data_IF_647403686026
#
_entry.id   IF_647403686026
#
_cell.length_a   1.000
_cell.length_b   1.000
_cell.length_c   1.000
_cell.angle_alpha   90.00
_cell.angle_beta   90.00
_cell.angle_gamma   90.00
#
_symmetry.space_group_name_H-M   'P 1'
#
loop_
_entity.id
_entity.type
_entity.pdbx_description
1 polymer ?
#
# COMPACT_ATOMS: atom_id res chain seq x y z
N UNK A 1 6.52 -1.56 -12.68
CA UNK A 1 5.91 -2.89 -12.32
C UNK A 1 7.36 -3.74 -12.39
N UNK A 2 8.94 -3.54 -12.84
CA UNK A 2 9.53 -4.59 -12.52
C UNK A 2 10.66 -4.91 -11.20
N UNK A 3 10.53 -3.68 -10.68
CA UNK A 3 10.70 -3.46 -9.32
C UNK A 3 9.71 -3.85 -8.20
N UNK A 4 8.71 -3.95 -8.58
CA UNK A 4 7.43 -4.58 -7.69
C UNK A 4 7.47 -6.37 -8.03
N UNK A 5 7.47 -6.41 -9.21
CA UNK A 5 7.88 -7.89 -9.52
C UNK A 5 9.49 -8.39 -8.74
N UNK A 6 10.21 -8.06 -8.69
CA UNK A 6 11.88 -8.31 -7.89
C UNK A 6 11.44 -8.11 -6.56
N UNK A 7 11.15 -7.31 -6.00
CA UNK A 7 10.41 -7.25 -4.43
C UNK A 7 9.52 -8.43 -4.35
N UNK A 8 8.69 -8.35 -4.37
CA UNK A 8 7.96 -10.05 -4.40
C UNK A 8 8.90 -11.62 -4.57
N UNK A 9 9.58 -11.47 -5.84
CA UNK A 9 10.84 -12.35 -5.65
C UNK A 9 11.57 -12.65 -5.06
N UNK A 10 12.21 -11.40 -4.29
CA UNK A 10 12.93 -11.12 -3.47
C UNK A 10 12.91 -11.58 -1.99
N UNK A 11 11.70 -11.84 -1.55
CA UNK A 11 10.83 -12.18 -0.17
C UNK A 11 10.24 -13.99 -0.69
N UNK A 12 10.24 -14.37 -1.75
CA UNK A 12 9.88 -15.78 -2.11
C UNK A 12 8.91 -15.62 -2.50
N UNK A 13 8.27 -14.70 -2.70
CA UNK A 13 6.44 -14.89 -3.13
C UNK A 13 6.34 -14.82 -4.81
N UNK A 14 5.09 -15.44 -5.68
CA UNK A 14 4.96 -15.40 -7.04
C UNK A 14 4.31 -14.24 -7.21
N UNK A 15 5.21 -13.16 -7.99
CA UNK A 15 4.21 -12.00 -8.74
C UNK A 15 3.65 -12.49 -10.18
N UNK A 16 2.44 -12.16 -10.11
CA UNK A 16 2.13 -12.18 -11.86
C UNK A 16 1.14 -10.67 -12.10
N UNK A 17 1.59 -9.74 -12.96
CA UNK A 17 0.89 -8.40 -13.66
C UNK A 17 -0.36 -8.52 -14.47
N UNK A 18 -1.37 -9.35 -14.18
CA UNK A 18 -2.35 -9.33 -14.62
C UNK A 18 -3.37 -8.22 -14.96
N UNK A 19 -3.79 -7.52 -16.22
CA UNK A 19 -4.43 -6.78 -16.76
C UNK A 19 -5.67 -6.85 -17.50
N UNK A 20 -5.18 -8.03 -18.14
CA UNK A 20 -6.67 -7.97 -19.51
C UNK A 20 -7.57 -8.00 -18.48
N UNK A 21 -9.05 -8.55 -19.14
CA UNK A 21 -10.36 -8.49 -18.14
C UNK A 21 -10.99 -9.81 -18.66
N UNK A 22 -10.14 -10.17 -20.26
CA UNK A 22 -10.71 -11.64 -20.19
C UNK A 22 -9.83 -12.86 -19.37
N UNK A 23 -9.17 -12.74 -18.58
CA UNK A 23 -8.22 -13.53 -17.80
C UNK A 23 -8.90 -13.35 -16.44
N UNK A 24 -8.95 -11.84 -15.77
CA UNK A 24 -9.60 -11.90 -14.32
C UNK A 24 -10.19 -12.82 -13.66
N UNK A 25 -11.20 -13.35 -14.20
CA UNK A 25 -12.31 -13.66 -13.59
C UNK A 25 -12.04 -15.51 -12.79
N UNK A 26 -10.92 -15.96 -13.83
CA UNK A 26 -9.74 -16.93 -13.98
C UNK A 26 -8.76 -16.79 -12.73
N UNK A 27 -8.09 -15.81 -12.82
CA UNK A 27 -6.81 -15.96 -12.21
C UNK A 27 -6.71 -15.11 -10.72
N UNK A 28 -7.61 -13.95 -10.86
CA UNK A 28 -7.98 -13.74 -9.53
C UNK A 28 -8.14 -14.48 -8.06
N UNK A 29 -9.15 -15.64 -8.37
CA UNK A 29 -9.77 -16.73 -7.76
C UNK A 29 -8.12 -17.44 -6.99
N UNK A 30 -7.56 -17.79 -7.98
CA UNK A 30 -6.22 -18.62 -7.74
C UNK A 30 -5.23 -17.52 -6.86
N UNK A 31 -4.84 -16.34 -6.74
CA UNK A 31 -4.39 -15.56 -6.51
C UNK A 31 -4.31 -15.71 -4.61
N UNK A 32 -3.56 -15.43 -4.12
CA UNK A 32 -3.40 -15.15 -2.56
C UNK A 32 -4.02 -13.70 -2.12
N UNK A 33 -3.57 -12.83 -2.67
CA UNK A 33 -3.68 -11.67 -2.47
C UNK A 33 -3.88 -10.84 -3.88
N UNK A 34 -4.44 -9.20 -3.42
CA UNK A 34 -4.45 -8.48 -4.55
C UNK A 34 -4.14 -7.14 -4.51
N UNK A 35 -3.33 -6.94 -5.03
CA UNK A 35 -2.50 -5.11 -5.34
C UNK A 35 -3.64 -4.84 -6.21
N UNK A 36 -3.71 -3.42 -5.94
CA UNK A 36 -4.65 -2.72 -7.07
C UNK A 36 -3.26 -1.34 -7.19
N UNK A 37 -3.00 -1.01 -7.94
CA UNK A 37 -2.20 0.48 -8.29
C UNK A 37 -2.90 1.21 -9.40
N UNK A 38 -3.33 2.51 -8.81
CA UNK A 38 -3.55 3.16 -10.31
C UNK A 38 -2.85 4.28 -10.75
N UNK A 39 -1.24 3.86 -10.65
CA UNK A 39 -0.31 4.91 -10.69
C UNK A 39 -0.65 5.21 -12.77
N UNK A 40 -1.22 4.08 -13.81
CA UNK A 40 -1.14 4.44 -15.11
C UNK A 40 -2.65 4.62 -15.68
N UNK A 41 -3.15 4.94 -15.07
CA UNK A 41 -4.77 4.49 -15.26
C UNK A 41 -5.09 4.80 -15.85
N UNK A 42 -6.14 3.79 -16.51
CA UNK A 42 -6.87 4.15 -18.17
C UNK A 42 -8.34 3.64 -17.88
N UNK A 43 -9.33 4.16 -19.03
CA UNK A 43 -10.33 3.43 -18.48
C UNK A 43 -10.61 2.23 -18.53
N UNK A 44 -9.39 1.42 -19.29
CA UNK A 44 -10.08 -0.07 -19.99
C UNK A 44 -9.19 -0.39 -18.91
N UNK A 45 -7.91 -0.59 -17.76
CA UNK A 45 -7.37 -0.94 -16.59
C UNK A 45 -8.93 -0.35 -15.75
N UNK A 46 -9.71 0.68 -15.35
CA UNK A 46 -10.46 0.88 -14.24
C UNK A 46 -11.51 -0.43 -14.64
N UNK A 47 -12.24 -1.10 -15.39
CA UNK A 47 -13.01 -2.32 -15.95
C UNK A 47 -11.98 -3.41 -15.65
N UNK A 48 -10.98 -3.66 -15.07
CA UNK A 48 -10.32 -4.55 -14.84
C UNK A 48 -9.96 -4.69 -13.34
N UNK A 49 -9.77 -3.64 -13.01
CA UNK A 49 -9.27 -3.44 -11.32
C UNK A 49 -10.82 -3.46 -10.43
N UNK A 50 -11.85 -3.03 -11.21
CA UNK A 50 -13.46 -3.31 -10.28
C UNK A 50 -13.34 -4.35 -10.43
N UNK A 51 -13.26 -5.49 -11.57
CA UNK A 51 -13.73 -6.41 -11.94
C UNK A 51 -12.48 -7.98 -10.81
N UNK A 52 -11.46 -7.15 -10.75
CA UNK A 52 -10.42 -7.97 -10.32
C UNK A 52 -10.90 -7.88 -8.54
N UNK A 53 -11.29 -7.02 -7.64
CA UNK A 53 -11.68 -6.41 -6.21
C UNK A 53 -13.02 -7.16 -6.29
N UNK A 54 -13.85 -7.34 -7.19
CA UNK A 54 -15.36 -8.00 -7.04
C UNK A 54 -14.63 -9.69 -6.91
N UNK A 55 -14.03 -9.99 -7.81
CA UNK A 55 -13.17 -11.23 -7.95
C UNK A 55 -12.78 -11.71 -6.47
N UNK A 56 -11.54 -10.80 -5.78
CA UNK A 56 -11.07 -10.93 -4.47
C UNK A 56 -11.87 -11.28 -3.55
N UNK A 57 -12.67 -10.12 -3.63
CA UNK A 57 -13.70 -10.16 -2.35
C UNK A 57 -15.07 -11.50 -2.69
N UNK A 58 -15.42 -12.12 -3.35
CA UNK A 58 -16.00 -12.88 -3.66
C UNK A 58 -15.06 -14.18 -3.27
N UNK A 59 -13.63 -14.33 -3.74
CA UNK A 59 -12.91 -15.51 -3.61
C UNK A 59 -12.20 -15.55 -1.92
N UNK A 60 -12.73 -14.03 -1.82
CA UNK A 60 -12.22 -13.81 0.43
C UNK A 60 -10.62 -13.52 0.09
N UNK A 61 -10.15 -13.29 -0.81
CA UNK A 61 -8.68 -12.79 -0.94
C UNK A 61 -8.72 -11.59 -0.08
N UNK A 62 -7.91 -10.90 0.34
CA UNK A 62 -7.62 -9.69 0.80
C UNK A 62 -6.57 -8.65 -0.59
N UNK A 63 -6.95 -7.43 -0.52
CA UNK A 63 -6.73 -6.60 -1.79
C UNK A 63 -6.21 -5.59 -0.88
N UNK A 64 -5.40 -4.82 -1.62
CA UNK A 64 -4.43 -3.39 -1.00
C UNK A 64 -4.24 -2.53 -1.90
N UNK A 65 -4.99 -1.37 -2.26
CA UNK A 65 -5.55 -0.15 -2.82
C UNK A 65 -4.17 0.78 -2.59
N UNK A 66 -3.56 0.92 -3.84
CA UNK A 66 -2.73 1.99 -3.71
C UNK A 66 -3.30 3.46 -4.99
N UNK A 67 -3.29 4.31 -4.10
CA UNK A 67 -4.30 5.73 -4.66
C UNK A 67 -3.13 6.38 -5.58
N UNK A 68 -2.03 5.70 -6.31
CA UNK A 68 -1.12 6.66 -6.71
C UNK A 68 -1.75 8.19 -7.43
N UNK A 69 -1.29 9.40 -6.71
CA UNK A 69 -1.44 10.32 -7.22
C UNK A 69 -3.28 10.98 -7.59
N UNK A 70 -3.81 10.73 -6.42
CA UNK A 70 -5.28 10.31 -6.55
C UNK A 70 -5.82 12.07 -6.41
N UNK A 71 -4.99 12.63 -5.69
CA UNK A 71 -5.64 14.05 -5.36
C UNK A 71 -5.12 15.41 -6.83
N UNK A 72 -4.62 14.63 -7.61
CA UNK A 72 -4.06 14.81 -8.68
C UNK A 72 -4.95 15.64 -10.23
N UNK A 73 -5.89 14.72 -10.18
CA UNK A 73 -7.34 14.68 -10.66
C UNK A 73 -8.73 14.28 -10.74
N UNK A 74 -9.56 14.25 -11.16
CA UNK A 74 -11.11 14.30 -10.92
C UNK A 74 -10.97 13.05 -11.14
N UNK A 75 -10.79 12.70 -12.35
CA UNK A 75 -10.46 11.64 -12.94
C UNK A 75 -9.90 10.01 -12.03
N UNK A 76 -9.23 10.39 -11.19
CA UNK A 76 -8.24 9.34 -10.39
C UNK A 76 -9.08 9.57 -9.48
N UNK A 77 -9.92 10.65 -8.65
CA UNK A 77 -10.34 10.51 -7.25
C UNK A 77 -11.48 9.66 -7.42
N UNK A 78 -12.84 9.94 -8.67
CA UNK A 78 -13.85 9.27 -8.97
C UNK A 78 -13.71 8.01 -8.77
N UNK A 79 -12.69 7.57 -9.66
CA UNK A 79 -12.00 5.53 -10.01
C UNK A 79 -11.73 5.32 -8.53
N UNK A 80 -10.89 6.18 -7.63
CA UNK A 80 -10.13 5.43 -6.73
C UNK A 80 -11.33 5.78 -5.13
N UNK A 81 -12.70 6.57 -5.11
CA UNK A 81 -13.99 6.16 -4.51
C UNK A 81 -14.57 5.04 -4.91
N UNK A 82 -15.02 4.71 -6.34
CA UNK A 82 -15.40 3.52 -6.92
C UNK A 82 -14.80 1.99 -6.35
N UNK A 83 -13.59 2.02 -6.15
CA UNK A 83 -12.40 1.16 -5.97
C UNK A 83 -12.82 1.12 -4.50
N UNK A 84 -12.80 2.10 -3.57
CA UNK A 84 -13.07 2.20 -1.93
C UNK A 84 -14.39 1.47 -1.66
N UNK A 85 -15.54 1.65 -2.34
CA UNK A 85 -16.56 0.68 -2.06
C UNK A 85 -16.83 -0.72 -2.20
N UNK A 86 -15.21 -1.34 -3.29
CA UNK A 86 -15.48 -2.47 -3.12
C UNK A 86 -14.42 -3.01 -2.00
N UNK A 87 -14.50 -2.02 -1.22
CA UNK A 87 -13.32 -2.75 0.62
C UNK A 87 -12.44 -3.11 0.14
N UNK A 88 -11.37 -2.46 0.21
CA UNK A 88 -9.89 -2.80 0.19
C UNK A 88 -9.80 -3.78 1.64
N UNK A 89 -9.22 -4.31 2.08
CA UNK A 89 -8.55 -4.38 3.36
C UNK A 89 -7.11 -3.54 3.85
N UNK A 90 -6.33 -3.32 2.96
CA UNK A 90 -5.19 -2.42 3.24
C UNK A 90 -5.34 -0.84 1.93
N UNK A 91 -5.59 0.39 2.39
CA UNK A 91 -5.34 1.62 1.71
C UNK A 91 -3.94 2.12 1.74
N UNK A 92 -3.34 1.92 1.04
CA UNK A 92 -1.40 3.13 1.30
C UNK A 92 -1.22 3.66 0.23
N UNK A 93 -0.95 5.12 1.24
CA UNK A 93 -1.03 6.02 0.18
C UNK A 93 0.24 7.05 0.74
N UNK A 94 0.46 8.21 0.52
CA UNK A 94 1.55 9.49 1.39
C UNK A 94 0.55 10.02 1.68
N UNK A 95 0.80 10.89 2.59
CA UNK A 95 -0.03 11.88 3.32
C UNK A 95 -1.21 12.77 2.52
N UNK A 96 -0.87 13.78 1.40
CA UNK A 96 -1.39 14.07 0.28
C UNK A 96 -2.38 13.21 -0.52
N UNK A 97 -2.02 12.03 -0.65
CA UNK A 97 -3.30 10.92 -0.88
C UNK A 97 -4.06 10.66 -0.20
N UNK A 98 -3.88 10.48 1.02
CA UNK A 98 -4.60 10.01 2.33
C UNK A 98 -5.79 11.44 2.56
N UNK A 99 -4.90 12.92 2.84
CA UNK A 99 -5.49 13.52 2.59
C UNK A 99 -6.97 13.83 1.83
N UNK A 100 -6.34 13.85 0.43
CA UNK A 100 -7.27 13.83 -0.61
C UNK A 100 -8.41 12.69 -0.19
N UNK A 101 -8.16 11.70 -0.53
CA UNK A 101 -9.49 10.48 -0.24
C UNK A 101 -10.08 10.47 0.66
N UNK A 102 -9.56 10.92 1.89
CA UNK A 102 -10.47 11.65 3.16
C UNK A 102 -11.31 12.54 2.75
N UNK A 103 -11.04 13.40 2.12
CA UNK A 103 -11.85 14.72 1.78
C UNK A 103 -13.00 14.15 0.69
N UNK A 104 -12.65 13.44 -0.32
CA UNK A 104 -13.28 13.29 -1.06
C UNK A 104 -14.42 12.42 -0.53
N UNK A 105 -14.09 11.14 0.62
CA UNK A 105 -15.41 10.67 0.76
C UNK A 105 -16.42 11.02 1.91
N UNK A 106 -16.87 12.57 1.42
CA UNK A 106 -17.92 12.77 2.41
C UNK A 106 -18.64 12.47 1.23
N UNK A 107 -19.67 12.01 1.38
CA UNK A 107 -20.67 12.06 0.84
C UNK A 107 -21.92 13.02 0.61
N UNK A 108 -22.98 13.15 -0.63
CA UNK A 108 -23.76 14.33 -0.77
C UNK A 108 -24.73 14.36 0.66
N UNK A 109 -24.48 14.00 1.69
CA UNK A 109 -25.46 13.98 2.97
C UNK A 109 -25.16 13.98 4.63
N UNK A 110 -23.84 15.09 4.44
CA UNK A 110 -23.86 15.43 5.46
C UNK A 110 -23.68 17.65 5.35
N UNK A 111 -25.24 17.72 5.31
CA UNK A 111 -25.41 19.43 5.62
C UNK A 111 -24.30 20.20 6.37
N UNK A 112 -24.51 21.76 6.31
CA UNK A 112 -23.60 22.92 6.02
C UNK A 112 -22.83 22.34 7.47
N UNK A 113 -22.89 21.52 8.64
CA UNK A 113 -22.24 21.56 10.23
C UNK A 113 -21.50 20.62 10.09
N UNK A 114 -20.25 19.99 9.52
CA UNK A 114 -18.88 19.73 10.05
C UNK A 114 -17.99 20.36 9.23
N UNK A 115 -17.42 21.54 9.94
CA UNK A 115 -16.73 22.39 9.78
C UNK A 115 -14.78 21.60 9.99
N UNK A 116 -14.42 20.58 9.57
CA UNK A 116 -13.19 20.01 9.90
C UNK A 116 -13.12 19.15 9.42
N UNK A 117 -12.66 19.54 7.56
CA UNK A 117 -11.76 18.78 6.96
C UNK A 117 -10.11 18.41 7.60
N UNK A 118 -10.15 17.62 8.01
CA UNK A 118 -8.46 17.57 8.66
C UNK A 118 -7.23 18.15 7.56
N UNK A 119 -6.39 18.85 7.92
CA UNK A 119 -5.26 18.71 7.02
C UNK A 119 -4.12 18.16 8.16
N UNK A 120 -4.65 17.12 8.98
CA UNK A 120 -3.41 16.38 9.78
C UNK A 120 -3.83 15.14 8.97
N UNK A 121 -2.64 14.57 8.58
CA UNK A 121 -3.12 13.32 7.64
C UNK A 121 -2.99 11.95 8.21
N UNK A 122 -2.81 12.10 9.96
CA UNK A 122 -3.29 10.74 11.12
C UNK A 122 -4.51 10.82 10.98
N UNK A 123 -4.91 12.00 11.30
CA UNK A 123 -6.43 12.01 11.55
C UNK A 123 -7.51 11.92 10.12
N UNK A 124 -6.90 12.43 9.15
CA UNK A 124 -7.70 12.08 7.96
C UNK A 124 -7.50 10.29 7.98
N UNK A 125 -6.19 9.59 8.40
CA UNK A 125 -5.76 8.21 7.71
C UNK A 125 -6.78 7.41 8.74
N UNK A 126 -7.19 7.86 10.16
CA UNK A 126 -7.74 7.45 11.24
C UNK A 126 -9.54 7.26 10.93
N UNK A 127 -9.74 8.43 10.41
CA UNK A 127 -11.20 8.58 9.69
C UNK A 127 -11.12 8.14 8.68
N UNK A 128 -10.44 8.05 7.66
CA UNK A 128 -10.90 7.23 6.00
C UNK A 128 -10.70 5.55 6.62
N UNK A 129 -9.70 5.03 7.69
CA UNK A 129 -9.95 3.76 7.85
C UNK A 129 -11.60 3.19 8.87
N UNK A 130 -12.04 4.34 9.41
CA UNK A 130 -13.09 3.78 10.32
C UNK A 130 -13.81 3.64 9.24
N UNK A 131 -14.22 4.60 7.97
CA UNK A 131 -15.35 4.86 7.12
C UNK A 131 -15.08 3.24 6.13
N UNK A 132 -14.23 2.79 5.92
CA UNK A 132 -13.85 2.07 4.41
C UNK A 132 -13.70 0.74 5.61
N UNK A 133 -13.30 0.63 7.32
CA UNK A 133 -13.57 -0.80 7.77
C UNK A 133 -12.36 -1.18 7.63
N UNK A 134 -10.89 0.10 6.63
CA UNK A 134 -9.76 -0.75 5.74
C UNK A 134 -8.19 -0.51 6.89
N UNK A 135 -7.33 -1.22 6.97
CA UNK A 135 -6.13 -1.01 7.37
C UNK A 135 -5.71 0.70 6.48
N UNK A 136 -5.33 1.59 7.22
CA UNK A 136 -4.48 2.46 6.47
C UNK A 136 -3.05 3.23 6.62
N UNK A 137 -2.60 3.06 5.81
CA UNK A 137 -1.15 3.36 6.21
C UNK A 137 -0.34 4.23 4.90
N UNK A 138 0.33 5.27 6.00
CA UNK A 138 0.58 6.51 5.62
C UNK A 138 2.03 6.51 5.50
N UNK A 139 2.81 6.73 4.26
CA UNK A 139 3.99 6.84 4.34
C UNK A 139 4.83 7.82 4.45
N UNK A 140 5.87 8.41 4.73
CA UNK A 140 6.35 9.06 5.22
C UNK A 140 8.19 9.30 6.08
N UNK A 141 8.49 10.46 6.66
CA UNK A 141 9.58 10.29 7.33
C UNK A 141 9.64 8.87 8.85
N UNK A 142 8.54 8.84 9.45
CA UNK A 142 7.88 7.91 9.78
C UNK A 142 6.59 7.18 8.92
N UNK A 143 6.60 5.96 8.95
CA UNK A 143 5.45 5.11 8.57
C UNK A 143 4.19 5.04 9.53
N UNK A 144 3.11 5.67 9.30
CA UNK A 144 1.90 5.37 10.06
C UNK A 144 0.84 4.42 9.51
N UNK A 145 0.87 3.38 10.60
CA UNK A 145 -0.21 2.65 10.18
C UNK A 145 -1.74 2.50 11.57
N UNK A 146 -3.00 2.93 10.77
CA UNK A 146 -3.76 3.01 11.61
C UNK A 146 -4.92 1.76 11.30
N UNK A 147 -5.94 1.45 11.76
CA UNK A 147 -7.37 0.67 11.69
C UNK A 147 -8.20 1.85 12.30
N UNK A 148 -7.82 2.87 12.61
CA UNK A 148 -8.75 3.81 12.83
C UNK A 148 -9.41 3.99 14.73
N UNK A 149 -8.72 3.05 15.29
CA UNK A 149 -8.74 3.21 16.61
C UNK A 149 -7.12 3.28 17.18
N UNK A 150 -6.54 2.37 17.10
CA UNK A 150 -4.68 2.42 17.47
C UNK A 150 -4.27 2.52 15.96
N UNK A 151 -2.61 3.26 16.82
CA UNK A 151 -2.04 3.84 15.46
C UNK A 151 -0.42 3.27 15.63
N UNK A 152 0.28 2.51 14.77
CA UNK A 152 1.19 2.25 14.79
C UNK A 152 2.22 3.00 13.88
N UNK A 153 3.80 3.81 14.40
CA UNK A 153 4.55 3.96 13.64
C UNK A 153 5.80 3.25 13.55
N UNK A 154 6.09 3.13 12.19
CA UNK A 154 7.49 2.74 11.43
C UNK A 154 8.25 3.33 11.23
N UNK A 155 9.40 3.56 11.64
CA UNK A 155 10.82 4.43 11.40
C UNK A 155 11.64 4.05 10.80
N UNK A 156 11.62 2.83 10.02
CA UNK A 156 12.42 2.09 9.28
C UNK A 156 12.70 2.70 7.89
N UNK A 157 13.93 2.89 7.34
CA UNK A 157 13.85 3.40 5.82
C UNK A 157 14.99 4.39 5.67
N UNK A 158 15.65 5.33 4.32
CA UNK A 158 16.45 5.93 4.12
C UNK A 158 15.61 6.69 2.64
N UNK A 159 16.36 8.41 3.06
CA UNK A 159 15.61 9.23 1.90
C UNK A 159 16.06 9.05 0.58
N UNK A 160 17.44 8.37 0.35
CA UNK A 160 17.24 7.88 -0.61
C UNK A 160 16.60 6.87 -1.79
N UNK A 161 15.76 6.33 -0.60
CA UNK A 161 14.47 5.82 -1.60
C UNK A 161 13.69 6.63 -2.69
N UNK A 162 13.67 7.65 -1.93
CA UNK A 162 12.52 8.53 -2.70
C UNK A 162 12.85 9.18 -4.40
N UNK A 163 14.10 8.61 -4.04
CA UNK A 163 14.80 9.54 -5.80
C UNK A 163 14.79 7.79 -6.66
N UNK A 164 13.99 6.80 -5.87
CA UNK A 164 13.71 5.61 -7.24
C UNK A 164 12.47 5.22 -7.75
N UNK A 165 12.10 5.26 -8.36
CA UNK A 165 10.50 5.23 -8.86
C UNK A 165 10.16 3.91 -8.39
N UNK A 166 8.71 4.06 -8.06
CA UNK A 166 7.41 2.79 -7.94
C UNK A 166 7.99 2.54 -6.54
N UNK A 167 9.40 2.90 -5.73
CA UNK A 167 9.39 1.87 -4.43
C UNK A 167 8.27 2.09 -3.72
N UNK A 168 7.23 3.02 -3.32
CA UNK A 168 6.13 3.03 -2.96
C UNK A 168 5.07 1.98 -3.41
N UNK A 169 5.10 1.71 -4.75
CA UNK A 169 4.10 0.99 -5.27
C UNK A 169 5.04 -0.36 -4.67
N UNK A 170 6.31 -0.54 -4.70
CA UNK A 170 6.77 -1.99 -4.48
C UNK A 170 6.12 -2.58 -3.27
N UNK A 171 6.18 -1.57 -2.08
CA UNK A 171 6.01 -2.05 -0.92
C UNK A 171 4.32 -2.10 -0.61
N UNK A 172 3.34 -1.47 -1.54
CA UNK A 172 2.13 -1.59 -1.82
C UNK A 172 1.80 -2.88 -1.88
N UNK A 173 2.47 -3.50 -2.73
CA UNK A 173 2.88 -4.70 -3.25
C UNK A 173 2.86 -5.59 -2.22
N UNK A 174 4.16 -5.39 -1.51
CA UNK A 174 4.91 -6.15 -0.40
C UNK A 174 4.12 -6.36 0.84
N UNK A 175 2.81 -5.20 1.29
CA UNK A 175 1.88 -5.68 1.87
C UNK A 175 1.17 -6.32 1.10
N UNK A 176 0.69 -6.70 0.47
CA UNK A 176 -0.41 -7.44 0.14
C UNK A 176 -0.09 -8.80 0.04
N UNK A 177 1.36 -8.83 -0.04
CA UNK A 177 1.91 -10.14 0.10
C UNK A 177 1.85 -10.46 1.52
N UNK A 178 2.35 -9.93 2.22
CA UNK A 178 2.19 -10.26 3.48
C UNK A 178 0.92 -10.35 4.83
N UNK A 179 -0.03 -9.64 4.33
CA UNK A 179 -2.00 -9.40 4.43
C UNK A 179 -2.20 -10.71 3.88
N UNK A 180 -1.64 -11.31 2.65
CA UNK A 180 -2.29 -12.57 2.02
C UNK A 180 -1.64 -14.06 3.04
N UNK A 181 -0.48 -14.01 3.41
CA UNK A 181 0.19 -14.78 4.05
C UNK A 181 -0.29 -14.71 5.30
N UNK A 182 -0.85 -13.89 6.15
CA UNK A 182 -1.78 -13.77 7.69
C UNK A 182 -2.74 -12.72 7.59
N UNK A 183 -3.81 -13.66 7.30
CA UNK A 183 -5.44 -12.67 6.82
C UNK A 183 -5.95 -12.22 8.23
N UNK A 184 -5.27 -12.95 9.38
CA UNK A 184 -6.12 -12.59 10.45
C UNK A 184 -5.49 -11.51 11.06
N UNK A 185 -4.01 -10.95 10.72
CA UNK A 185 -3.29 -9.59 11.03
C UNK A 185 -3.03 -8.74 10.06
N UNK A 186 -4.16 -8.10 9.41
CA UNK A 186 -3.84 -7.30 8.54
C UNK A 186 -2.85 -5.79 9.08
N UNK A 187 -3.25 -5.35 9.94
CA UNK A 187 -2.95 -4.33 10.82
C UNK A 187 -1.21 -4.29 10.90
N UNK A 188 -1.06 -5.82 11.56
CA UNK A 188 0.39 -6.21 12.26
C UNK A 188 1.29 -6.55 10.74
N UNK A 189 0.71 -7.08 9.81
CA UNK A 189 0.91 -7.71 8.16
C UNK A 189 1.12 -6.12 7.83
N UNK A 190 0.74 -5.37 7.88
CA UNK A 190 0.98 -3.99 6.70
C UNK A 190 1.81 -3.03 7.45
N UNK A 191 2.30 -3.09 9.11
CA UNK A 191 3.34 -2.63 9.64
C UNK A 191 4.87 -3.35 9.35
N UNK A 192 4.67 -4.52 9.80
CA UNK A 192 5.62 -4.99 9.29
C UNK A 192 6.19 -5.15 7.83
N UNK A 193 5.40 -5.07 6.64
CA UNK A 193 5.82 -4.80 5.34
C UNK A 193 6.69 -3.42 5.08
N UNK A 194 6.28 -3.24 5.88
CA UNK A 194 6.84 -1.10 6.13
C UNK A 194 8.17 -1.42 6.84
N UNK A 195 8.12 -2.21 7.96
CA UNK A 195 9.34 -2.03 8.32
C UNK A 195 10.65 -3.13 7.56
N UNK A 196 10.01 -4.18 7.37
CA UNK A 196 10.98 -4.62 6.02
C UNK A 196 11.51 -4.63 4.70
N UNK A 197 10.50 -3.69 4.35
CA UNK A 197 11.23 -2.34 3.08
C UNK A 197 12.19 -1.53 3.31
N UNK A 198 11.92 -0.96 4.96
CA UNK A 198 12.74 -0.11 4.71
C UNK A 198 14.02 -0.28 5.20
N UNK A 199 13.91 -1.10 6.41
CA UNK A 199 15.22 -2.19 6.76
C UNK A 199 15.57 -2.49 5.65
N UNK A 200 15.47 -3.17 4.65
CA UNK A 200 16.36 -3.40 3.52
C UNK A 200 16.84 -1.75 2.62
N UNK A 201 15.72 -1.04 2.83
CA UNK A 201 16.68 -0.15 2.22
C UNK A 201 18.12 0.65 3.13
N UNK A 202 17.71 0.49 4.43
CA UNK A 202 19.44 0.78 5.01
C UNK A 202 20.07 -0.16 5.10
N UNK A 203 19.98 -1.26 5.00
CA UNK A 203 21.03 -2.41 4.68
C UNK A 203 21.64 -2.62 3.56
N UNK A 204 20.90 -1.98 2.24
CA UNK A 204 21.49 -1.33 0.87
C UNK A 204 21.88 -0.40 1.03
N UNK A 205 21.54 1.13 1.48
CA UNK A 205 22.16 1.93 2.01
C UNK A 205 23.73 2.02 2.31
N UNK A 206 24.11 0.74 3.21
CA UNK A 206 25.09 0.87 3.81
C UNK A 206 26.31 0.46 2.26
N UNK A 207 25.89 -0.47 1.03
CA UNK A 207 26.95 -0.21 0.22
C UNK A 207 26.64 0.67 -1.32
N UNK A 208 25.65 1.24 -1.13
CA UNK A 208 24.88 2.12 -2.23
C UNK A 208 25.67 3.51 -2.22
N UNK A 209 25.85 3.77 -3.27
CA UNK A 209 26.90 5.29 -3.78
C UNK A 209 25.72 6.52 -4.57
N UNK A 210 24.75 6.20 -4.85
CA UNK A 210 23.82 6.63 -5.57
C UNK A 210 21.94 6.01 -5.40
N UNK A 211 20.91 6.56 -6.08
CA UNK A 211 19.52 5.55 -6.36
C UNK A 211 19.84 4.16 -7.20
N UNK A 212 20.72 4.11 -8.21
CA UNK A 212 20.66 3.21 -8.56
C UNK A 212 21.33 1.97 -8.37
N UNK A 213 22.58 2.08 -7.45
CA UNK A 213 22.93 1.13 -6.55
C UNK A 213 22.36 0.94 -5.13
N UNK A 214 21.51 1.52 -4.61
CA UNK A 214 20.40 1.44 -3.55
C UNK A 214 19.35 0.85 -3.96
N UNK A 215 18.67 0.92 -5.27
CA UNK A 215 18.13 0.01 -6.13
C UNK A 215 18.15 -1.22 -6.05
N UNK A 216 19.40 -1.78 -6.56
CA UNK A 216 19.96 -2.75 -6.90
C UNK A 216 19.94 -3.65 -4.89
N UNK A 217 21.03 -2.70 -4.19
CA UNK A 217 21.36 -3.39 -2.70
C UNK A 217 20.22 -3.69 -2.14
N UNK A 218 18.74 -3.07 -2.13
CA UNK A 218 17.42 -3.01 -1.67
C UNK A 218 16.69 -4.18 -1.44
N UNK A 219 17.03 -4.95 -2.82
CA UNK A 219 16.54 -6.00 -3.82
C UNK A 219 17.53 -7.32 -2.94
N UNK A 220 18.68 -6.97 -3.18
CA UNK A 220 19.70 -7.91 -2.15
C UNK A 220 19.59 -8.19 -1.29
N UNK A 221 19.34 -6.92 -0.11
CA UNK A 221 19.21 -7.42 1.15
C UNK A 221 17.54 -7.45 0.79
N UNK A 222 16.33 -7.23 0.38
CA UNK A 222 15.48 -8.32 1.15
C UNK A 222 15.28 -9.79 0.64
N UNK A 223 16.22 -10.26 -0.11
CA UNK A 223 16.69 -11.40 -0.05
C UNK A 223 17.50 -11.76 0.74
N UNK A 224 18.24 -11.13 1.25
CA UNK A 224 19.22 -11.75 2.23
C UNK A 224 18.55 -11.41 4.00
N UNK A 225 17.28 -11.35 3.61
CA UNK A 225 17.05 -11.09 5.29
C UNK A 225 16.52 -12.36 6.08
N UNK A 226 16.84 -12.26 7.46
CA UNK A 226 16.61 -13.58 8.33
C UNK A 226 15.85 -12.73 9.62
N UNK A 227 15.43 -13.43 10.16
CA UNK A 227 14.91 -13.84 11.60
C UNK A 227 16.01 -12.79 12.58
N UNK A 228 17.14 -12.91 12.73
CA UNK A 228 18.03 -12.19 13.33
C UNK A 228 18.22 -10.47 12.78
N UNK A 229 18.39 -10.23 12.10
CA UNK A 229 18.60 -9.06 11.08
C UNK A 229 17.34 -8.21 11.22
N UNK A 230 16.07 -9.10 11.29
CA UNK A 230 14.19 -8.54 11.36
C UNK A 230 14.37 -8.24 13.15
N UNK A 231 14.59 -8.88 13.84
CA UNK A 231 14.30 -9.01 15.50
C UNK A 231 15.46 -7.96 16.14
N UNK A 232 16.69 -7.39 15.27
CA UNK A 232 17.70 -6.52 15.65
C UNK A 232 17.07 -5.20 15.37
N UNK A 233 16.84 -4.85 13.82
CA UNK A 233 16.89 -3.85 13.12
C UNK A 233 15.18 -2.93 13.01
N UNK A 234 13.91 -3.80 13.16
CA UNK A 234 12.65 -3.20 12.71
C UNK A 234 12.40 -2.01 14.56
N UNK A 235 12.09 -1.10 13.52
CA UNK A 235 11.63 0.23 14.84
C UNK A 235 10.61 0.32 14.65
N UNK A 236 9.25 0.19 15.76
CA UNK A 236 8.16 0.02 15.80
C UNK A 236 7.80 1.01 17.39
N UNK A 237 6.85 1.84 16.73
CA UNK A 237 6.17 2.10 18.13
C UNK A 237 5.08 2.87 18.35
N UNK A 238 4.18 2.68 19.28
CA UNK A 238 2.84 2.74 19.55
C UNK A 238 2.69 4.38 19.88
N UNK A 239 1.42 5.35 19.05
CA UNK A 239 1.39 6.57 19.28
C UNK A 239 0.17 7.18 19.59
#
# INVERSE_FOLDING_TARGET
MDIMANTLLAVGASPAMVHALEEISDFTPQAQGLCINIGTLSSQWISSMKAAAVKAVEAQKPWVLDPVAVGVSKFRLEMCIELLRLKPTVIRGNASEILALAGASVGPSKGADSSHISTDALDAAKDLACRTQAIVAVSGAVDLVTDGKRVLGVSNGVPLMQKITATGCAVTALIATLVAAHPAFPFEATAFALALFGMAGEIGMEKANGPASLRVHLIDALYGLNEDSVASRIRLSWI
#
